data_IF_843203060916
#
_entry.id   IF_843203060916
#
_cell.length_a   1.000
_cell.length_b   1.000
_cell.length_c   1.000
_cell.angle_alpha   90.00
_cell.angle_beta   90.00
_cell.angle_gamma   90.00
#
_symmetry.space_group_name_H-M   'P 1'
#
loop_
_entity.id
_entity.type
_entity.pdbx_description
1 polymer ?
#
# COMPACT_ATOMS: atom_id res chain seq x y z
N UNK A 1 -11.09 3.78 9.73
CA UNK A 1 -10.25 2.86 9.58
C UNK A 1 -9.05 3.27 8.86
N UNK A 2 -7.98 2.31 8.90
CA UNK A 2 -6.44 2.89 8.69
C UNK A 2 -5.96 1.92 7.77
N UNK A 3 -5.10 2.77 6.67
CA UNK A 3 -4.49 2.14 5.87
C UNK A 3 -2.65 2.06 6.07
N UNK A 4 -2.09 1.04 5.79
CA UNK A 4 -0.61 1.00 5.96
C UNK A 4 -0.17 0.92 5.18
N UNK A 5 0.53 1.18 4.52
CA UNK A 5 1.43 1.26 3.21
C UNK A 5 2.85 1.20 3.63
N UNK A 6 3.43 0.57 2.51
CA UNK A 6 5.26 -0.35 2.26
C UNK A 6 5.25 -0.13 1.38
N UNK A 7 6.83 -0.47 0.84
CA UNK A 7 7.37 -0.17 -0.50
C UNK A 7 8.63 -0.60 -0.04
N UNK A 8 9.50 -1.93 -0.56
CA UNK A 8 10.45 -2.43 0.05
C UNK A 8 10.86 -2.83 -1.67
N UNK A 9 12.55 -2.86 -1.41
CA UNK A 9 12.99 -3.79 -2.67
C UNK A 9 14.24 -4.58 -1.51
N UNK A 10 14.08 -5.78 -2.24
CA UNK A 10 15.52 -6.67 -1.67
C UNK A 10 15.87 -7.83 -3.02
N UNK A 11 17.29 -7.36 -3.11
CA UNK A 11 18.06 -7.58 -4.28
C UNK A 11 17.39 -6.78 -5.58
N UNK A 12 16.75 -8.02 -6.81
CA UNK A 12 16.19 -7.19 -7.36
C UNK A 12 14.48 -7.83 -7.40
N UNK A 13 13.82 -7.78 -6.59
CA UNK A 13 12.40 -7.99 -5.91
C UNK A 13 11.91 -6.39 -5.50
N UNK A 14 11.30 -5.52 -6.02
CA UNK A 14 10.73 -4.40 -6.00
C UNK A 14 9.18 -4.98 -5.22
N UNK A 15 8.57 -4.37 -4.33
CA UNK A 15 7.27 -4.72 -3.97
C UNK A 15 6.82 -3.68 -3.20
N UNK A 16 5.27 -3.19 -4.00
CA UNK A 16 4.58 -2.09 -3.05
C UNK A 16 3.38 -2.93 -2.64
N UNK A 17 2.86 -2.62 -1.52
CA UNK A 17 1.87 -3.39 -0.15
C UNK A 17 1.30 -2.41 0.26
N UNK A 18 -0.05 -2.61 0.45
CA UNK A 18 -0.87 -2.06 2.12
C UNK A 18 -1.66 -3.03 2.37
N UNK A 19 -1.84 -2.48 3.80
CA UNK A 19 -2.95 -3.49 4.80
C UNK A 19 -3.73 -2.55 5.04
N UNK A 20 -5.49 -2.72 5.01
CA UNK A 20 -6.46 -2.38 5.78
C UNK A 20 -6.42 -2.92 6.76
N UNK A 21 -6.93 -1.78 8.13
CA UNK A 21 -7.05 -2.27 9.32
C UNK A 21 -8.29 -1.40 9.92
N UNK A 22 -9.50 -2.14 10.34
CA UNK A 22 -10.70 -2.04 10.86
C UNK A 22 -11.10 -2.67 12.05
N UNK A 23 -11.37 -1.09 13.37
CA UNK A 23 -11.33 -1.82 14.59
C UNK A 23 -10.38 -2.47 14.91
N UNK A 24 -9.18 -2.01 14.86
CA UNK A 24 -7.81 -2.50 15.51
C UNK A 24 -7.43 -4.14 14.70
N UNK A 25 -8.51 -4.80 13.89
CA UNK A 25 -8.12 -5.85 13.11
C UNK A 25 -7.69 -5.79 12.18
N UNK A 26 -6.82 -6.42 10.86
CA UNK A 26 -6.51 -6.73 9.75
C UNK A 26 -7.51 -7.13 9.09
N UNK A 27 -8.15 -6.72 7.73
CA UNK A 27 -8.94 -6.70 7.29
C UNK A 27 -8.86 -7.57 5.70
N UNK A 28 -7.49 -6.77 5.26
CA UNK A 28 -6.99 -7.05 3.59
C UNK A 28 -5.91 -6.44 3.57
N UNK A 29 -5.14 -7.44 3.26
CA UNK A 29 -3.51 -7.21 2.61
C UNK A 29 -3.70 -7.38 0.97
N UNK A 30 -3.02 -5.98 0.48
CA UNK A 30 -2.91 -6.16 -1.05
C UNK A 30 -0.66 -5.92 -1.21
N UNK A 31 -0.53 -7.15 -2.00
CA UNK A 31 0.75 -6.53 -2.78
C UNK A 31 0.95 -6.49 -4.44
N UNK A 32 1.69 -6.10 -4.52
CA UNK A 32 2.03 -6.10 -5.94
C UNK A 32 3.48 -6.05 -6.33
N UNK A 33 4.23 -6.85 -7.30
CA UNK A 33 5.59 -7.01 -7.75
C UNK A 33 5.75 -5.26 -8.74
N UNK A 34 6.75 -4.64 -8.64
CA UNK A 34 7.08 -3.93 -9.68
C UNK A 34 8.05 -4.44 -10.08
N UNK A 35 8.12 -3.47 -11.64
CA UNK A 35 9.47 -3.88 -12.58
C UNK A 35 10.53 -3.99 -11.57
N UNK A 36 11.44 -4.83 -11.75
CA UNK A 36 13.33 -4.80 -11.01
C UNK A 36 13.78 -3.95 -10.74
N UNK A 37 14.00 -3.29 -12.03
CA UNK A 37 14.71 -1.59 -12.16
C UNK A 37 13.64 -0.98 -10.86
N UNK A 38 12.63 -0.97 -10.88
CA UNK A 38 12.16 -0.04 -9.80
C UNK A 38 13.07 0.09 -8.20
N UNK A 39 12.82 1.81 -8.40
CA UNK A 39 13.48 1.95 -6.67
C UNK A 39 12.60 1.54 -5.70
N UNK A 40 13.28 1.48 -4.43
CA UNK A 40 12.14 1.56 -3.31
C UNK A 40 11.31 2.76 -3.29
N UNK A 41 11.78 4.05 -3.43
CA UNK A 41 11.48 5.13 -3.80
C UNK A 41 9.66 5.20 -4.72
N UNK A 42 9.66 4.54 -5.66
CA UNK A 42 8.87 4.32 -6.61
C UNK A 42 7.78 2.95 -5.91
N UNK A 43 7.96 2.23 -5.10
CA UNK A 43 7.37 1.04 -4.40
C UNK A 43 6.60 1.60 -3.06
N UNK A 44 7.45 2.68 -2.69
CA UNK A 44 6.53 3.51 -1.96
C UNK A 44 5.14 4.36 -2.53
N UNK A 45 5.44 4.80 -3.28
CA UNK A 45 4.44 6.08 -4.11
C UNK A 45 3.43 4.98 -4.71
N UNK A 46 3.86 3.73 -5.17
CA UNK A 46 3.09 2.98 -5.72
C UNK A 46 2.06 2.43 -4.80
N UNK A 47 2.44 1.81 -3.66
CA UNK A 47 1.80 1.78 -2.28
C UNK A 47 0.47 2.39 -1.88
N UNK A 48 0.82 3.75 -2.00
CA UNK A 48 0.22 5.04 -1.36
C UNK A 48 -1.34 5.24 -2.86
N UNK A 49 -0.85 5.06 -3.91
CA UNK A 49 -1.66 4.91 -5.20
C UNK A 49 -2.52 4.03 -5.26
N UNK A 50 -1.99 3.14 -4.49
CA UNK A 50 -2.72 1.90 -4.92
C UNK A 50 -4.10 1.50 -3.56
N UNK A 51 -3.54 2.26 -2.10
CA UNK A 51 -4.63 2.63 -0.84
C UNK A 51 -5.67 3.58 -1.55
N UNK A 52 -5.05 4.74 -2.08
CA UNK A 52 -6.21 5.17 -2.71
C UNK A 52 -7.24 5.00 -3.82
N UNK A 53 -6.14 4.28 -4.50
CA UNK A 53 -7.43 3.64 -5.57
C UNK A 53 -8.37 2.94 -5.04
N UNK A 54 -7.88 2.42 -4.03
CA UNK A 54 -9.26 1.46 -2.98
C UNK A 54 -10.03 2.07 -2.29
N UNK A 55 -9.43 3.20 -1.53
CA UNK A 55 -10.58 3.82 -0.82
C UNK A 55 -11.17 4.40 -1.55
N UNK A 56 -11.13 4.91 -2.92
CA UNK A 56 -12.06 5.70 -4.02
C UNK A 56 -12.96 4.24 -4.24
N UNK A 57 -12.42 3.31 -5.02
CA UNK A 57 -13.50 2.11 -5.35
C UNK A 57 -14.24 1.72 -4.49
N UNK A 58 -13.68 1.96 -2.73
CA UNK A 58 -14.49 1.53 -1.64
C UNK A 58 -15.84 2.82 -1.53
N UNK A 59 -15.25 3.87 -2.25
CA UNK A 59 -16.30 4.81 -1.11
C UNK A 59 -15.72 5.41 -0.13
N UNK A 60 -14.92 5.03 0.59
CA UNK A 60 -14.60 5.37 2.11
C UNK A 60 -14.42 6.64 2.49
N UNK A 61 -15.86 6.93 3.41
CA UNK A 61 -15.67 8.28 3.50
C UNK A 61 -14.23 9.03 4.32
N UNK A 62 -13.71 8.40 5.54
CA UNK A 62 -12.46 8.79 6.54
C UNK A 62 -11.82 7.52 6.59
N UNK A 63 -10.39 7.90 6.17
CA UNK A 63 -9.37 7.06 6.31
C UNK A 63 -8.03 7.48 6.45
N UNK A 64 -7.59 7.26 7.74
CA UNK A 64 -6.05 8.16 7.55
C UNK A 64 -5.45 6.56 6.78
N UNK A 65 -4.09 7.04 6.02
CA UNK A 65 -3.46 6.55 5.43
C UNK A 65 -1.87 6.91 5.85
N UNK A 66 -0.84 5.95 6.25
CA UNK A 66 0.11 5.80 7.29
C UNK A 66 0.99 4.97 6.11
N UNK A 67 2.58 5.91 6.41
CA UNK A 67 3.55 5.47 5.54
C UNK A 67 4.64 5.91 6.47
N UNK A 68 5.92 5.28 6.10
CA UNK A 68 7.25 5.41 6.92
C UNK A 68 8.19 6.90 6.16
#
# INVERSE_FOLDING_TARGET
>A
MKIYTDGSKMEQKTVSAFVVFQDGKQILHMSVRLNDEATVYLAELNAIDLAVEHVLEHSYVKVDIITD
#
